data_IF_910135216402
#
_entry.id   IF_910135216402
#
_cell.length_a   1.000
_cell.length_b   1.000
_cell.length_c   1.000
_cell.angle_alpha   90.00
_cell.angle_beta   90.00
_cell.angle_gamma   90.00
#
_symmetry.space_group_name_H-M   'P 1'
#
loop_
_entity.id
_entity.type
_entity.pdbx_description
1 polymer ?
#
# COMPACT_ATOMS: atom_id res chain seq x y z
N UNK A 1 -3.14 -18.30 27.21
CA UNK A 1 -3.02 -18.73 25.72
C UNK A 1 -3.62 -17.89 24.55
N UNK A 2 -4.69 -17.40 24.56
CA UNK A 2 -5.57 -16.15 23.79
C UNK A 2 -4.72 -15.17 23.86
N UNK A 3 -4.32 -14.82 25.12
CA UNK A 3 -3.59 -13.07 25.60
C UNK A 3 -2.12 -13.32 24.37
N UNK A 4 -1.63 -14.60 24.53
CA UNK A 4 -0.18 -14.94 23.95
C UNK A 4 -0.38 -15.26 22.65
N UNK A 5 -1.31 -15.11 21.88
CA UNK A 5 -1.49 -15.18 20.45
C UNK A 5 -2.05 -16.61 19.99
N UNK A 6 -2.52 -17.11 20.81
CA UNK A 6 -3.27 -18.61 20.34
C UNK A 6 -4.77 -17.99 19.75
N UNK A 7 -4.62 -19.22 18.80
CA UNK A 7 -6.60 -18.59 17.66
C UNK A 7 -6.77 -20.13 17.84
N UNK A 8 -7.84 -20.79 18.40
CA UNK A 8 -7.94 -22.30 17.69
C UNK A 8 -8.65 -22.42 16.62
N UNK A 9 -9.54 -21.09 16.18
CA UNK A 9 -10.12 -21.74 14.92
C UNK A 9 -8.92 -21.02 13.50
N UNK A 10 -7.86 -20.74 13.97
CA UNK A 10 -6.89 -20.41 12.91
C UNK A 10 -6.29 -21.83 11.84
N UNK A 11 -6.12 -21.94 11.20
CA UNK A 11 -5.68 -22.59 9.95
C UNK A 11 -4.18 -23.13 10.62
N UNK A 12 -3.55 -24.31 10.58
CA UNK A 12 -1.86 -24.47 10.83
C UNK A 12 -1.78 -23.82 9.81
N UNK A 13 0.19 -23.58 10.84
CA UNK A 13 1.06 -22.56 10.66
C UNK A 13 1.41 -22.85 9.64
N UNK A 14 1.41 -23.73 8.52
CA UNK A 14 1.34 -23.84 7.10
C UNK A 14 0.37 -23.66 6.37
N UNK A 15 -0.76 -23.76 6.15
CA UNK A 15 -1.65 -22.63 5.60
C UNK A 15 -1.51 -21.48 5.94
N UNK A 16 -1.47 -20.89 7.25
CA UNK A 16 -1.47 -19.26 7.80
C UNK A 16 0.12 -18.93 7.51
N UNK A 17 0.99 -19.28 6.40
CA UNK A 17 2.53 -18.64 6.09
C UNK A 17 2.58 -18.91 4.94
N UNK A 18 1.18 -19.56 4.02
CA UNK A 18 1.03 -19.96 2.76
C UNK A 18 1.64 -20.82 2.13
N UNK A 19 2.64 -21.84 3.36
CA UNK A 19 3.68 -22.87 2.90
C UNK A 19 2.90 -23.81 1.77
N UNK A 20 3.42 -24.26 0.35
CA UNK A 20 2.75 -25.53 -0.29
C UNK A 20 3.20 -26.48 -0.41
N UNK A 21 4.09 -26.60 0.53
CA UNK A 21 5.33 -28.07 0.76
C UNK A 21 4.81 -28.78 1.76
N UNK A 22 5.24 -29.59 1.77
CA UNK A 22 4.93 -30.70 3.41
C UNK A 22 5.95 -29.95 4.25
N UNK A 23 5.58 -30.24 5.25
CA UNK A 23 5.81 -29.86 6.95
C UNK A 23 7.03 -30.16 7.22
N UNK A 24 8.10 -31.39 6.83
CA UNK A 24 9.25 -31.81 6.69
C UNK A 24 10.06 -30.91 5.94
N UNK A 25 9.41 -30.33 5.26
CA UNK A 25 10.41 -29.52 4.31
C UNK A 25 10.37 -28.20 4.65
N UNK A 26 9.26 -27.48 5.47
CA UNK A 26 8.92 -26.32 6.17
C UNK A 26 10.05 -26.27 6.94
N UNK A 27 9.80 -27.57 8.16
CA UNK A 27 11.39 -27.55 9.21
C UNK A 27 12.59 -27.60 8.54
N UNK A 28 12.76 -28.40 7.88
CA UNK A 28 14.38 -28.12 6.93
C UNK A 28 15.02 -27.04 6.32
N UNK A 29 14.03 -26.50 5.65
CA UNK A 29 14.40 -25.13 4.83
C UNK A 29 14.54 -23.86 6.33
N UNK A 30 13.71 -24.20 7.14
CA UNK A 30 13.78 -23.08 8.18
C UNK A 30 15.33 -23.14 8.92
N UNK A 31 15.50 -24.40 9.22
CA UNK A 31 16.46 -25.00 9.95
C UNK A 31 18.02 -24.71 8.93
N UNK A 32 18.24 -24.89 7.92
CA UNK A 32 18.95 -24.44 6.54
C UNK A 32 19.16 -22.82 6.90
N UNK A 33 18.42 -22.20 6.90
CA UNK A 33 18.47 -20.63 6.41
C UNK A 33 18.42 -19.69 7.65
N UNK A 34 17.82 -20.49 8.85
CA UNK A 34 17.17 -19.86 10.25
C UNK A 34 16.28 -18.96 9.80
N UNK A 35 16.04 -17.61 10.50
CA UNK A 35 14.85 -16.68 10.73
C UNK A 35 15.48 -15.46 10.93
N UNK A 36 16.54 -15.40 9.56
CA UNK A 36 16.74 -13.69 9.65
C UNK A 36 15.35 -12.87 9.61
N UNK A 37 15.61 -11.29 10.45
CA UNK A 37 14.22 -10.82 10.79
C UNK A 37 13.35 -10.76 12.05
N UNK A 38 13.72 -12.17 13.12
CA UNK A 38 12.86 -12.83 13.65
C UNK A 38 12.86 -11.67 14.55
N UNK A 39 13.96 -11.13 14.73
CA UNK A 39 13.97 -10.01 15.74
C UNK A 39 13.42 -8.68 16.06
N UNK A 40 12.45 -9.00 14.64
CA UNK A 40 11.31 -7.80 14.49
C UNK A 40 10.36 -7.82 15.30
N UNK A 41 9.90 -9.22 15.48
CA UNK A 41 8.57 -10.10 15.95
C UNK A 41 8.55 -10.22 17.28
N UNK A 42 10.19 -10.41 17.43
CA UNK A 42 10.28 -11.17 19.44
C UNK A 42 11.33 -9.96 20.22
N UNK A 43 10.74 -9.89 21.08
CA UNK A 43 11.91 -9.42 22.31
C UNK A 43 13.47 -9.95 22.22
N UNK A 44 14.37 -10.50 21.23
CA UNK A 44 15.12 -11.04 20.96
C UNK A 44 16.17 -10.00 20.09
N UNK A 45 17.52 -10.38 21.06
CA UNK A 45 18.53 -9.37 20.44
C UNK A 45 19.20 -9.30 18.77
N UNK A 46 18.49 -10.55 18.63
CA UNK A 46 19.33 -11.05 17.34
C UNK A 46 17.98 -12.34 17.14
N UNK A 47 18.06 -12.74 15.74
CA UNK A 47 17.12 -13.42 14.52
C UNK A 47 17.66 -14.66 14.78
N UNK A 48 16.91 -15.72 14.35
CA UNK A 48 17.23 -16.75 14.72
C UNK A 48 18.39 -17.30 13.68
N UNK A 49 19.33 -17.61 14.18
CA UNK A 49 20.35 -17.61 12.90
C UNK A 49 20.44 -19.13 12.56
N UNK A 50 21.27 -19.44 11.00
CA UNK A 50 21.35 -20.49 10.37
C UNK A 50 21.83 -21.61 11.52
N UNK A 51 21.00 -22.71 11.53
CA UNK A 51 21.77 -24.27 11.67
C UNK A 51 22.37 -25.13 10.55
N UNK A 52 22.13 -24.66 9.64
CA UNK A 52 22.78 -25.15 8.32
C UNK A 52 24.04 -25.23 8.15
N UNK A 53 24.99 -25.77 7.56
CA UNK A 53 26.21 -25.54 6.70
C UNK A 53 26.28 -24.50 6.10
N UNK A 54 25.20 -24.77 5.27
CA UNK A 54 24.64 -23.96 3.59
C UNK A 54 24.47 -22.51 4.10
N UNK A 55 23.56 -22.25 5.13
CA UNK A 55 23.08 -21.08 5.95
C UNK A 55 24.13 -20.20 6.57
N UNK A 56 25.21 -21.09 7.22
CA UNK A 56 26.47 -20.68 7.43
C UNK A 56 26.55 -20.98 9.15
N UNK A 57 25.60 -22.00 9.15
CA UNK A 57 25.78 -22.89 10.85
C UNK A 57 26.60 -23.59 11.11
N UNK A 58 26.79 -25.25 12.21
CA UNK A 58 27.29 -25.68 12.21
C UNK A 58 27.31 -26.92 11.73
N UNK A 59 25.77 -27.00 11.56
CA UNK A 59 25.13 -28.62 11.15
C UNK A 59 24.89 -28.92 10.15
N UNK A 60 25.37 -30.32 9.45
CA UNK A 60 25.44 -31.20 8.25
C UNK A 60 24.18 -31.31 7.84
N UNK A 61 23.72 -31.35 6.74
CA UNK A 61 22.03 -32.12 6.38
C UNK A 61 21.50 -33.26 6.69
N UNK A 62 22.35 -34.26 6.73
CA UNK A 62 21.63 -35.14 7.97
C UNK A 62 21.22 -35.48 9.05
N UNK A 63 22.27 -34.15 9.75
CA UNK A 63 21.72 -33.98 11.49
C UNK A 63 20.62 -32.53 11.68
N UNK A 64 20.13 -32.28 10.44
CA UNK A 64 18.79 -31.48 10.28
C UNK A 64 17.83 -31.84 9.93
N UNK A 65 18.18 -33.26 9.36
CA UNK A 65 17.42 -34.20 9.02
C UNK A 65 16.99 -34.77 10.48
N UNK A 66 18.14 -35.43 11.25
CA UNK A 66 17.50 -36.28 12.29
C UNK A 66 17.09 -35.39 13.27
N UNK A 67 17.16 -34.17 13.36
CA UNK A 67 16.32 -33.07 14.06
C UNK A 67 14.91 -32.61 13.79
N UNK A 68 14.78 -32.65 12.49
CA UNK A 68 13.14 -32.36 11.75
C UNK A 68 12.45 -33.69 11.95
N UNK A 69 13.13 -34.98 12.12
CA UNK A 69 12.18 -36.21 12.78
C UNK A 69 12.31 -36.62 14.04
N UNK A 70 13.17 -35.68 14.97
CA UNK A 70 13.14 -35.78 16.29
C UNK A 70 11.74 -34.76 16.99
N UNK A 71 11.89 -33.20 16.01
CA UNK A 71 10.44 -32.65 16.00
C UNK A 71 9.16 -33.25 16.26
N UNK A 72 9.28 -33.71 14.94
CA UNK A 72 7.84 -34.30 14.29
C UNK A 72 7.09 -35.21 14.54
N UNK A 73 8.25 -35.72 15.37
CA UNK A 73 7.83 -37.43 16.48
C UNK A 73 7.95 -36.96 17.81
N UNK A 74 7.98 -35.94 18.44
CA UNK A 74 8.17 -35.68 19.62
C UNK A 74 6.75 -35.83 20.21
N UNK A 75 6.62 -36.77 20.79
CA UNK A 75 5.26 -36.91 21.57
C UNK A 75 4.95 -37.16 23.10
N UNK A 76 4.25 -36.50 24.28
CA UNK A 76 4.06 -36.54 25.57
C UNK A 76 2.66 -36.33 25.75
N UNK A 77 2.47 -36.97 26.72
CA UNK A 77 0.91 -36.31 27.28
C UNK A 77 0.90 -34.84 27.58
N UNK A 78 0.12 -34.64 26.63
CA UNK A 78 -0.11 -32.61 26.32
C UNK A 78 -1.12 -32.38 27.71
N UNK A 79 -0.74 -31.11 28.24
CA UNK A 79 -2.18 -31.28 29.40
C UNK A 79 -3.16 -29.58 29.12
N UNK A 80 -4.23 -29.34 29.05
CA UNK A 80 -4.34 -27.56 29.21
C UNK A 80 -3.51 -26.79 29.65
N UNK A 81 -2.93 -27.00 31.04
CA UNK A 81 -1.65 -26.91 31.58
C UNK A 81 -0.56 -25.76 31.18
N UNK A 82 -0.19 -26.99 30.22
CA UNK A 82 1.26 -26.98 29.02
C UNK A 82 0.65 -25.71 28.13
N UNK A 83 -0.26 -25.82 27.42
CA UNK A 83 -1.01 -25.08 26.46
C UNK A 83 -0.85 -23.76 27.43
N UNK A 84 -1.50 -23.20 28.92
CA UNK A 84 -1.43 -22.08 28.97
C UNK A 84 0.18 -21.67 29.51
N UNK A 85 0.97 -22.53 30.03
CA UNK A 85 2.11 -22.21 30.14
C UNK A 85 3.23 -21.73 28.90
N UNK A 86 2.78 -22.01 27.55
CA UNK A 86 3.10 -21.56 26.55
C UNK A 86 3.26 -19.70 26.21
N UNK A 87 4.32 -19.27 26.54
CA UNK A 87 4.94 -17.83 26.79
C UNK A 87 4.91 -17.04 25.61
N UNK A 88 4.59 -18.01 24.46
CA UNK A 88 5.10 -17.65 23.06
C UNK A 88 4.30 -18.76 21.81
N UNK A 89 3.23 -17.99 21.46
CA UNK A 89 2.60 -18.57 20.17
C UNK A 89 3.21 -18.21 19.08
N UNK A 90 3.74 -18.29 17.84
CA UNK A 90 4.29 -18.06 16.35
C UNK A 90 3.42 -16.83 15.79
N UNK A 91 4.61 -16.12 15.76
CA UNK A 91 3.51 -14.63 15.30
C UNK A 91 3.95 -14.64 13.71
N UNK A 92 2.57 -14.03 13.28
CA UNK A 92 2.92 -13.84 11.40
C UNK A 92 3.27 -12.96 11.41
N UNK A 93 4.14 -12.52 10.74
CA UNK A 93 5.09 -11.46 10.02
C UNK A 93 3.84 -9.82 9.42
N UNK A 94 2.64 -11.09 8.82
CA UNK A 94 1.68 -10.31 8.23
C UNK A 94 0.72 -10.53 8.64
N UNK A 95 -0.06 -10.27 9.79
CA UNK A 95 -1.32 -10.37 9.92
C UNK A 95 -2.45 -9.83 8.63
N UNK A 96 -2.89 -11.46 8.04
CA UNK A 96 -3.91 -10.94 6.52
C UNK A 96 -4.62 -9.91 7.12
N UNK A 97 -5.12 -9.83 8.11
CA UNK A 97 -6.00 -9.19 8.40
C UNK A 97 -6.22 -7.68 8.69
N UNK A 98 -4.62 -7.41 8.89
CA UNK A 98 -4.04 -6.03 8.96
C UNK A 98 -2.90 -5.97 7.56
N UNK A 99 -2.91 -6.94 7.02
CA UNK A 99 -2.21 -6.39 5.78
C UNK A 99 -3.79 -5.77 4.67
N UNK A 100 -3.89 -4.09 4.89
CA UNK A 100 -4.36 -3.35 3.48
C UNK A 100 -3.29 -4.27 3.16
N UNK A 101 -3.78 -4.93 2.16
CA UNK A 101 -3.38 -4.87 0.63
C UNK A 101 -4.41 -3.67 0.25
N UNK A 102 -3.16 -2.73 0.38
CA UNK A 102 -3.89 -1.44 -0.55
C UNK A 102 -4.97 -1.93 -1.88
N UNK A 103 -5.85 -1.25 -1.34
CA UNK A 103 -7.35 -1.76 -2.24
C UNK A 103 -6.90 -1.77 -3.55
N UNK A 104 -7.03 -3.13 -4.18
CA UNK A 104 -5.93 -3.42 -5.26
C UNK A 104 -5.54 -2.40 -6.58
N UNK A 105 -4.79 -2.10 -6.46
CA UNK A 105 -5.14 0.05 -7.21
C UNK A 105 -5.51 -0.34 -8.61
N UNK A 106 -6.83 0.58 -8.05
CA UNK A 106 -7.76 0.37 -9.53
C UNK A 106 -7.79 1.90 -9.72
N UNK A 107 -6.78 1.95 -11.18
CA UNK A 107 -7.05 3.03 -11.52
C UNK A 107 -8.40 3.60 -12.30
N UNK A 108 -8.49 4.82 -11.82
CA UNK A 108 -9.56 5.94 -12.11
C UNK A 108 -9.85 5.97 -13.61
N UNK A 109 -9.12 5.96 -14.06
CA UNK A 109 -9.08 5.96 -15.64
C UNK A 109 -8.97 7.49 -15.99
N UNK A 110 -10.31 7.42 -17.36
CA UNK A 110 -9.68 8.52 -18.66
C UNK A 110 -11.16 9.22 -18.61
N UNK A 111 -12.12 8.01 -18.18
CA UNK A 111 -13.88 8.35 -18.15
C UNK A 111 -14.40 9.48 -16.95
N UNK A 112 -14.77 10.97 -17.33
CA UNK A 112 -15.21 12.42 -16.87
C UNK A 112 -16.04 11.86 -15.73
N UNK A 113 -17.06 11.57 -16.83
CA UNK A 113 -18.47 10.97 -15.74
C UNK A 113 -18.31 10.01 -14.71
N UNK A 114 -17.09 8.83 -14.84
CA UNK A 114 -17.14 7.60 -13.92
C UNK A 114 -16.33 8.14 -13.14
N UNK A 115 -15.51 8.56 -13.24
CA UNK A 115 -14.24 9.56 -12.00
C UNK A 115 -14.94 10.71 -11.03
N UNK A 116 -15.93 11.13 -11.85
CA UNK A 116 -16.83 12.25 -11.24
C UNK A 116 -17.71 11.90 -10.00
N UNK A 117 -17.96 10.23 -10.37
CA UNK A 117 -19.09 9.41 -9.90
C UNK A 117 -18.36 9.11 -8.03
N UNK A 118 -17.01 8.57 -8.60
CA UNK A 118 -16.14 7.79 -7.90
C UNK A 118 -15.30 8.53 -6.62
N UNK A 119 -14.96 9.78 -7.26
CA UNK A 119 -14.70 10.52 -6.23
C UNK A 119 -16.02 11.15 -5.48
N UNK A 120 -17.15 11.24 -5.98
CA UNK A 120 -17.97 12.04 -4.95
C UNK A 120 -18.17 10.93 -3.91
N UNK A 121 -18.16 9.62 -3.80
CA UNK A 121 -18.56 8.98 -2.72
C UNK A 121 -17.24 8.80 -2.10
N UNK A 122 -16.24 8.89 -1.98
CA UNK A 122 -14.52 9.20 -1.19
C UNK A 122 -15.01 10.74 -0.37
N UNK A 123 -14.40 10.33 0.93
CA UNK A 123 -14.36 11.53 2.16
C UNK A 123 -13.25 12.18 1.54
N UNK A 124 -12.80 13.22 1.16
CA UNK A 124 -11.71 13.87 0.65
C UNK A 124 -11.29 15.17 1.82
N UNK A 125 -9.65 14.39 1.93
CA UNK A 125 -8.74 15.47 2.55
C UNK A 125 -7.83 16.37 1.94
N UNK A 126 -7.67 17.45 1.81
CA UNK A 126 -6.84 18.68 1.36
C UNK A 126 -5.63 18.12 1.65
N UNK A 127 -5.03 17.84 3.15
CA UNK A 127 -3.78 17.96 3.30
C UNK A 127 -3.29 16.58 3.12
N UNK A 128 -3.87 15.51 2.73
CA UNK A 128 -3.29 14.11 2.07
C UNK A 128 -3.55 14.58 0.99
N UNK A 129 -3.90 15.42 -0.13
CA UNK A 129 -4.30 15.71 -1.54
C UNK A 129 -2.70 16.46 -1.46
N UNK A 130 -2.55 17.18 -0.98
CA UNK A 130 -0.71 18.00 -1.11
C UNK A 130 -0.11 17.00 -1.16
N UNK A 131 0.03 15.84 -0.38
CA UNK A 131 1.13 14.95 -0.20
C UNK A 131 1.02 14.20 -1.14
N UNK A 132 -0.28 13.79 -1.60
CA UNK A 132 -0.13 13.02 -3.25
C UNK A 132 0.62 13.90 -4.47
N UNK A 133 -0.57 15.36 -4.40
CA UNK A 133 0.12 16.13 -5.76
C UNK A 133 1.38 16.16 -5.56
N UNK A 134 2.62 16.19 -4.25
CA UNK A 134 3.79 16.31 -4.22
C UNK A 134 4.22 14.91 -4.96
N UNK A 135 4.41 14.08 -4.67
CA UNK A 135 4.23 12.42 -4.34
C UNK A 135 4.42 12.49 -6.02
N UNK A 136 3.02 13.12 -7.02
CA UNK A 136 2.82 12.34 -7.99
C UNK A 136 3.99 13.37 -9.22
N UNK A 137 4.76 14.48 -8.52
CA UNK A 137 5.03 15.14 -9.35
C UNK A 137 4.67 16.59 -9.63
N UNK A 138 3.27 16.95 -9.18
CA UNK A 138 2.57 17.89 -9.86
C UNK A 138 3.35 19.45 -9.24
N UNK A 139 3.89 19.68 -8.09
CA UNK A 139 4.62 20.82 -8.03
C UNK A 139 5.54 21.06 -8.56
N UNK A 140 6.58 19.91 -9.28
CA UNK A 140 7.70 20.50 -10.03
C UNK A 140 7.29 20.93 -11.47
N UNK A 141 5.80 21.10 -12.14
CA UNK A 141 5.46 21.76 -13.00
C UNK A 141 4.82 23.19 -12.38
N UNK A 142 3.75 22.66 -11.60
CA UNK A 142 2.67 23.72 -11.39
C UNK A 142 3.54 24.84 -10.20
N UNK A 143 4.64 24.81 -9.19
CA UNK A 143 5.02 25.50 -8.35
C UNK A 143 5.54 26.67 -8.57
N UNK A 144 6.02 26.71 -9.49
CA UNK A 144 6.34 28.41 -10.30
C UNK A 144 5.38 29.12 -11.05
N UNK A 145 4.27 28.44 -11.75
CA UNK A 145 3.64 29.12 -12.49
C UNK A 145 4.33 29.28 -14.49
N UNK A 146 5.51 28.60 -14.48
CA UNK A 146 6.36 29.03 -15.96
C UNK A 146 5.83 27.76 -16.94
N UNK A 147 6.12 26.52 -16.51
CA UNK A 147 5.84 25.38 -17.27
C UNK A 147 4.54 25.02 -17.30
N UNK A 148 3.57 25.17 -15.91
CA UNK A 148 2.33 24.77 -16.38
C UNK A 148 1.22 26.00 -14.75
N UNK A 149 0.19 26.47 -14.66
CA UNK A 149 -0.12 27.34 -14.07
C UNK A 149 -0.05 26.89 -12.58
N UNK A 150 0.15 27.94 -12.01
CA UNK A 150 0.54 28.17 -10.71
C UNK A 150 -0.42 27.49 -9.55
N UNK A 151 -0.08 26.49 -9.05
CA UNK A 151 -1.11 25.52 -7.99
C UNK A 151 -1.82 26.88 -7.29
N UNK A 152 -1.07 27.74 -6.35
CA UNK A 152 -1.74 28.63 -5.68
C UNK A 152 -3.16 29.51 -6.42
N UNK A 153 -4.13 29.87 -5.88
CA UNK A 153 -4.93 29.94 -6.79
C UNK A 153 -5.94 29.72 -7.62
N UNK A 154 -5.12 28.02 -7.71
CA UNK A 154 -6.04 27.42 -8.51
C UNK A 154 -7.65 27.61 -9.02
N UNK A 155 -8.31 27.10 -7.46
CA UNK A 155 -9.91 27.40 -7.60
C UNK A 155 -10.13 28.89 -8.10
N UNK A 156 -9.74 29.45 -7.93
CA UNK A 156 -10.38 30.91 -8.12
C UNK A 156 -10.07 31.31 -9.38
N UNK A 157 -8.62 30.82 -10.35
CA UNK A 157 -8.55 31.15 -11.63
C UNK A 157 -9.33 30.25 -12.51
N UNK A 158 -9.83 28.96 -12.26
CA UNK A 158 -10.82 28.22 -12.69
C UNK A 158 -11.83 29.06 -13.03
N UNK A 159 -12.68 29.41 -12.17
CA UNK A 159 -14.15 30.01 -11.49
C UNK A 159 -13.95 30.98 -12.82
N UNK A 160 -12.66 31.76 -12.36
CA UNK A 160 -12.81 33.55 -12.78
C UNK A 160 -12.72 33.70 -14.35
N UNK A 161 -11.61 32.39 -14.78
CA UNK A 161 -10.88 32.74 -16.10
C UNK A 161 -11.23 31.37 -16.81
N UNK A 162 -11.48 29.98 -16.65
CA UNK A 162 -12.05 28.89 -16.93
C UNK A 162 -13.57 29.11 -17.81
N UNK A 163 -14.64 28.94 -16.37
CA UNK A 163 -16.17 28.21 -16.35
C UNK A 163 -16.23 29.79 -17.06
N UNK A 164 -15.95 31.06 -17.44
CA UNK A 164 -16.65 32.06 -18.09
C UNK A 164 -17.02 31.59 -19.74
N UNK A 165 -15.40 30.54 -20.07
CA UNK A 165 -15.54 30.57 -21.73
C UNK A 165 -16.70 29.30 -22.14
N UNK A 166 -17.12 30.24 -23.50
CA UNK A 166 -18.38 29.10 -23.84
C UNK A 166 -18.13 27.40 -23.98
N UNK A 167 -16.95 26.67 -24.08
CA UNK A 167 -16.92 25.43 -24.09
C UNK A 167 -16.91 24.55 -22.80
N UNK A 168 -16.45 25.73 -21.89
CA UNK A 168 -17.50 25.09 -20.76
C UNK A 168 -18.38 25.87 -19.33
N UNK A 169 -19.22 25.97 -20.70
CA UNK A 169 -21.01 26.34 -20.13
C UNK A 169 -21.53 25.04 -19.02
N UNK A 170 -22.08 25.73 -18.44
CA UNK A 170 -22.12 24.20 -16.72
C UNK A 170 -21.39 23.16 -16.45
N UNK A 171 -20.28 23.82 -16.52
CA UNK A 171 -19.07 23.12 -15.71
C UNK A 171 -18.62 23.71 -14.42
N UNK A 172 -18.48 22.73 -13.64
CA UNK A 172 -17.96 23.31 -11.87
C UNK A 172 -16.56 22.87 -12.21
N UNK A 173 -15.98 23.92 -11.03
CA UNK A 173 -14.43 23.89 -11.02
C UNK A 173 -13.87 22.66 -10.83
N UNK A 174 -14.75 21.63 -10.00
CA UNK A 174 -14.11 20.09 -9.69
C UNK A 174 -14.33 19.37 -11.11
N UNK A 175 -15.36 19.59 -11.91
CA UNK A 175 -15.31 18.77 -13.04
C UNK A 175 -14.48 19.08 -14.01
N UNK A 176 -13.90 20.79 -14.49
CA UNK A 176 -12.19 21.00 -15.00
C UNK A 176 -11.41 20.75 -14.71
N UNK A 177 -11.05 20.26 -13.05
CA UNK A 177 -9.66 19.91 -12.52
C UNK A 177 -9.56 18.57 -12.78
N UNK A 178 -10.79 17.77 -12.71
CA UNK A 178 -11.14 16.46 -12.78
C UNK A 178 -10.52 16.27 -14.72
N UNK A 179 -11.11 16.92 -15.41
CA UNK A 179 -10.68 16.74 -16.77
C UNK A 179 -9.75 16.95 -17.20
N UNK A 180 -9.15 18.39 -16.38
CA UNK A 180 -7.41 18.52 -16.39
C UNK A 180 -6.34 17.72 -16.46
N UNK A 181 -6.95 17.05 -15.63
CA UNK A 181 -5.79 15.88 -14.63
C UNK A 181 -6.17 14.92 -15.57
N UNK A 182 -7.48 14.25 -15.80
CA UNK A 182 -7.31 12.80 -16.52
C UNK A 182 -6.86 12.90 -17.83
N UNK A 183 -7.26 14.10 -19.00
CA UNK A 183 -7.22 14.36 -20.12
C UNK A 183 -7.08 15.63 -20.14
N UNK A 184 -5.37 15.76 -19.69
CA UNK A 184 -5.05 17.30 -19.93
C UNK A 184 -4.61 17.77 -21.40
N UNK A 185 -5.26 16.77 -22.69
CA UNK A 185 -5.15 17.11 -23.76
C UNK A 185 -6.12 18.04 -24.42
N UNK A 186 -7.58 17.81 -23.55
CA UNK A 186 -8.88 18.33 -23.75
C UNK A 186 -8.47 19.93 -24.19
N UNK A 187 -8.20 20.23 -22.95
CA UNK A 187 -8.03 21.66 -22.78
C UNK A 187 -6.32 21.87 -22.53
N UNK A 188 -5.89 22.89 -23.26
CA UNK A 188 -4.54 23.34 -22.62
C UNK A 188 -4.61 24.76 -22.08
N UNK A 189 -4.22 25.39 -20.86
CA UNK A 189 -4.61 26.57 -20.40
C UNK A 189 -4.10 27.85 -21.31
N UNK A 190 -4.37 28.75 -21.94
CA UNK A 190 -3.66 29.78 -22.41
C UNK A 190 -1.92 30.04 -22.13
N UNK A 191 -1.14 30.29 -23.18
CA UNK A 191 0.44 30.51 -22.26
C UNK A 191 0.97 29.57 -22.17
N UNK A 192 0.84 27.99 -22.14
CA UNK A 192 1.33 27.09 -22.06
C UNK A 192 1.12 25.72 -23.17
N UNK A 193 2.60 25.30 -23.11
CA UNK A 193 2.82 24.25 -24.28
C UNK A 193 1.72 22.76 -24.03
N UNK A 194 1.06 22.68 -25.04
CA UNK A 194 0.45 21.41 -24.92
C UNK A 194 1.67 20.28 -25.19
N UNK A 195 0.63 19.33 -23.72
CA UNK A 195 1.75 17.83 -23.88
C UNK A 195 2.69 17.62 -23.00
N UNK A 196 2.99 18.85 -21.99
CA UNK A 196 3.86 18.74 -20.98
C UNK A 196 3.52 17.82 -19.65
N UNK A 197 1.93 18.17 -19.58
CA UNK A 197 0.98 17.27 -18.68
C UNK A 197 1.12 16.00 -18.92
N UNK A 198 1.63 15.19 -18.11
CA UNK A 198 1.48 13.77 -18.66
C UNK A 198 0.32 13.00 -18.37
N UNK A 199 -0.43 12.48 -19.68
CA UNK A 199 -1.26 12.24 -20.21
C UNK A 199 -2.03 10.48 -19.29
N UNK A 200 -1.47 9.94 -18.50
CA UNK A 200 -1.07 8.63 -17.79
C UNK A 200 -1.78 8.79 -16.41
N UNK A 201 -1.88 9.91 -15.92
CA UNK A 201 -2.44 9.91 -14.56
C UNK A 201 -3.94 9.62 -14.29
N UNK A 202 -4.66 9.35 -15.20
CA UNK A 202 -6.16 7.77 -15.08
C UNK A 202 -5.28 6.75 -14.85
N UNK A 203 -4.06 6.49 -15.21
CA UNK A 203 -3.67 4.79 -14.57
C UNK A 203 -2.70 4.57 -13.92
N UNK A 204 -2.46 5.72 -13.17
CA UNK A 204 -1.58 6.06 -11.70
C UNK A 204 -1.86 6.38 -11.10
N UNK A 205 -3.66 7.17 -10.86
CA UNK A 205 -4.77 7.65 -9.35
C UNK A 205 -5.45 6.98 -9.46
N UNK A 206 -5.69 6.06 -8.22
CA UNK A 206 -6.48 6.02 -7.71
C UNK A 206 -8.10 6.54 -7.96
N UNK A 207 -9.37 6.21 -7.44
CA UNK A 207 -10.59 7.53 -7.54
C UNK A 207 -10.41 8.32 -6.08
N UNK A 208 -9.88 7.68 -4.83
CA UNK A 208 -9.52 8.21 -4.12
C UNK A 208 -8.02 9.51 -4.09
N UNK A 209 -7.58 8.91 -4.74
CA UNK A 209 -5.96 9.49 -4.82
C UNK A 209 -6.18 10.52 -5.80
N UNK A 210 -7.56 10.65 -6.28
CA UNK A 210 -7.97 11.69 -7.42
C UNK A 210 -8.61 12.64 -6.70
N UNK A 211 -10.06 12.04 -5.79
CA UNK A 211 -10.43 13.28 -4.68
C UNK A 211 -9.55 14.03 -3.79
N UNK A 212 -8.54 12.94 -3.10
CA UNK A 212 -8.26 14.19 -2.42
C UNK A 212 -6.89 15.16 -3.25
N UNK A 213 -6.67 14.96 -4.04
CA UNK A 213 -5.45 16.23 -5.20
C UNK A 213 -6.85 17.17 -5.21
N UNK A 214 -7.85 16.59 -6.40
CA UNK A 214 -9.29 17.83 -6.15
C UNK A 214 -9.26 18.49 -5.09
N UNK A 215 -9.43 18.07 -4.25
CA UNK A 215 -9.87 18.70 -2.67
C UNK A 215 -8.98 19.71 -2.08
N UNK A 216 -7.43 19.19 -2.81
CA UNK A 216 -6.13 20.28 -2.77
C UNK A 216 -6.45 21.38 -3.23
N UNK A 217 -6.56 20.78 -4.51
CA UNK A 217 -6.66 22.00 -5.70
C UNK A 217 -8.37 22.96 -5.18
N UNK A 218 -8.76 22.49 -5.02
CA UNK A 218 -10.14 23.36 -4.41
C UNK A 218 -9.47 24.05 -3.24
N UNK A 219 -9.06 23.49 -2.30
CA UNK A 219 -8.25 24.56 -1.39
C UNK A 219 -7.55 25.77 -1.81
N UNK A 220 -7.18 25.54 -2.97
CA UNK A 220 -6.04 26.88 -3.20
C UNK A 220 -7.34 28.42 -3.99
N UNK A 221 -7.35 28.86 -2.75
CA UNK A 221 -8.08 29.98 -3.26
C UNK A 221 -7.10 31.20 -3.35
N UNK A 222 -7.44 32.09 -4.60
CA UNK A 222 -5.84 33.30 -4.41
C UNK A 222 -6.21 34.43 -3.28
N UNK A 223 -4.99 34.42 -2.79
CA UNK A 223 -5.05 35.35 -1.37
C UNK A 223 -4.20 36.85 -2.38
#
# INVERSE_FOLDING_TARGET
AIDNGYNPDEPDRLGVVGWVSSLDQYIHTTLIHGRPGSENYWDSEQGMAAWGQIGGGPLRDDQLKDLGEYIQNYERDWTLEDLLAVNQFGIVPLNPAGVVLGEPFVPVGTNINIALAEIAAVPADPQTGLTLYASFGCEDCHGGGVSAPLTEGTAARVEQERLPLPQFEGYTVEEYLVESILNPGAFTAPGYQSGLMPANFGERLSAEDLAHIVAYLMSQDAE
#
